data_IF_372075142112
#
_entry.id   IF_372075142112
#
_cell.length_a   1.000
_cell.length_b   1.000
_cell.length_c   1.000
_cell.angle_alpha   90.00
_cell.angle_beta   90.00
_cell.angle_gamma   90.00
#
_symmetry.space_group_name_H-M   'P 1'
#
loop_
_entity.id
_entity.type
_entity.pdbx_description
1 polymer ?
#
# COMPACT_ATOMS: atom_id res chain seq x y z
N UNK A 1 -19.14 -59.31 -51.26
CA UNK A 1 -18.90 -59.44 -50.10
C UNK A 1 -17.69 -58.91 -49.52
N UNK A 2 -17.88 -57.89 -48.68
CA UNK A 2 -17.61 -56.61 -47.94
C UNK A 2 -16.69 -56.84 -46.40
N UNK A 3 -16.15 -57.58 -46.14
CA UNK A 3 -15.45 -57.87 -45.05
C UNK A 3 -15.47 -56.67 -44.04
N UNK A 4 -16.05 -56.40 -43.20
CA UNK A 4 -16.03 -55.08 -42.10
C UNK A 4 -15.19 -55.59 -41.26
N UNK A 5 -14.26 -54.66 -40.94
CA UNK A 5 -12.93 -54.74 -39.74
C UNK A 5 -13.80 -54.03 -38.19
N UNK A 6 -13.98 -54.39 -37.15
CA UNK A 6 -14.68 -54.01 -36.40
C UNK A 6 -13.42 -53.38 -35.67
N UNK A 7 -13.26 -52.02 -35.07
CA UNK A 7 -12.28 -51.01 -34.44
C UNK A 7 -12.26 -51.61 -33.15
N UNK A 8 -11.44 -51.48 -32.50
CA UNK A 8 -10.54 -51.66 -31.38
C UNK A 8 -11.42 -51.07 -29.95
N UNK A 9 -11.93 -51.79 -29.33
CA UNK A 9 -12.94 -50.59 -27.50
C UNK A 9 -11.38 -49.86 -27.16
N UNK A 10 -11.78 -49.09 -27.05
CA UNK A 10 -10.86 -48.07 -26.03
C UNK A 10 -11.34 -48.21 -24.18
N UNK A 11 -10.61 -48.98 -23.44
CA UNK A 11 -10.75 -49.46 -22.50
C UNK A 11 -10.93 -48.12 -21.68
N UNK A 12 -11.39 -47.74 -19.92
CA UNK A 12 -11.24 -46.79 -19.44
C UNK A 12 -9.77 -46.28 -18.86
N UNK A 13 -8.92 -45.45 -19.38
CA UNK A 13 -8.04 -45.31 -18.63
C UNK A 13 -8.40 -44.42 -17.29
N UNK A 14 -8.28 -45.76 -16.13
CA UNK A 14 -8.18 -44.95 -14.62
C UNK A 14 -6.48 -44.44 -14.42
N UNK A 15 -6.34 -43.42 -15.85
CA UNK A 15 -5.17 -42.71 -15.32
C UNK A 15 -5.11 -41.35 -13.90
N UNK A 16 -4.83 -42.08 -12.41
CA UNK A 16 -4.28 -41.08 -11.77
C UNK A 16 -3.97 -39.67 -11.83
N UNK A 17 -4.70 -39.06 -11.14
CA UNK A 17 -4.74 -37.94 -11.59
C UNK A 17 -3.70 -37.28 -10.31
N UNK A 18 -2.38 -37.78 -10.57
CA UNK A 18 -0.93 -37.44 -9.99
C UNK A 18 -1.35 -35.91 -9.73
N UNK A 19 -1.55 -35.50 -8.86
CA UNK A 19 -1.06 -34.39 -8.29
C UNK A 19 0.38 -33.95 -8.82
N UNK A 20 0.25 -33.43 -9.76
CA UNK A 20 1.57 -32.67 -10.21
C UNK A 20 1.64 -31.50 -9.64
N UNK A 21 1.98 -31.47 -7.98
CA UNK A 21 2.67 -30.54 -7.29
C UNK A 21 3.59 -30.02 -8.06
N UNK A 22 3.49 -28.96 -9.03
CA UNK A 22 4.27 -28.13 -9.58
C UNK A 22 5.75 -28.15 -9.09
N UNK A 23 6.33 -28.53 -9.27
CA UNK A 23 8.15 -28.83 -8.32
C UNK A 23 8.36 -27.53 -9.13
N UNK A 24 8.35 -26.38 -7.68
CA UNK A 24 9.01 -25.33 -7.64
C UNK A 24 10.29 -25.23 -8.37
N UNK A 25 10.52 -25.11 -9.74
CA UNK A 25 11.58 -24.49 -10.14
C UNK A 25 12.97 -23.87 -8.94
N UNK A 26 13.73 -24.57 -8.94
CA UNK A 26 14.60 -24.07 -7.94
C UNK A 26 15.30 -22.42 -8.27
N UNK A 27 14.92 -21.77 -7.92
CA UNK A 27 14.50 -20.20 -8.19
C UNK A 27 16.69 -19.61 -8.07
N UNK A 28 16.87 -19.13 -8.90
CA UNK A 28 18.06 -18.80 -9.36
C UNK A 28 18.33 -17.68 -7.82
N UNK A 29 19.62 -17.58 -7.16
CA UNK A 29 19.98 -16.49 -6.65
C UNK A 29 19.66 -15.33 -6.75
N UNK A 30 19.96 -14.99 -8.13
CA UNK A 30 19.62 -13.52 -9.02
C UNK A 30 18.34 -13.61 -9.41
N UNK A 31 17.81 -14.43 -9.28
CA UNK A 31 15.91 -14.45 -9.61
C UNK A 31 15.31 -13.92 -7.96
N UNK A 32 16.01 -14.70 -6.92
CA UNK A 32 15.41 -14.43 -5.59
C UNK A 32 15.95 -12.73 -5.56
N UNK A 33 17.21 -12.07 -5.74
CA UNK A 33 17.32 -10.65 -5.41
C UNK A 33 16.40 -9.81 -6.32
N UNK A 34 15.85 -10.78 -7.60
CA UNK A 34 15.09 -9.91 -8.36
C UNK A 34 13.64 -9.41 -7.53
N UNK A 35 13.02 -10.77 -7.41
CA UNK A 35 11.54 -10.39 -6.78
C UNK A 35 11.95 -9.70 -5.83
N UNK A 36 12.94 -9.67 -4.88
CA UNK A 36 12.97 -8.48 -4.12
C UNK A 36 13.31 -7.00 -4.16
N UNK A 37 13.86 -6.94 -5.59
CA UNK A 37 13.89 -5.38 -5.73
C UNK A 37 13.05 -4.99 -6.54
N UNK A 38 12.43 -5.47 -7.26
CA UNK A 38 10.75 -5.36 -7.85
C UNK A 38 9.62 -6.40 -8.03
N UNK A 39 8.91 -6.29 -6.83
CA UNK A 39 8.17 -7.90 -6.88
C UNK A 39 6.77 -7.76 -7.51
N UNK A 40 7.33 -9.06 -7.89
CA UNK A 40 5.13 -9.68 -8.64
C UNK A 40 4.35 -8.31 -8.87
N UNK A 41 3.67 -8.82 -7.66
CA UNK A 41 2.58 -8.70 -7.06
C UNK A 41 2.50 -7.84 -5.92
N UNK A 42 3.25 -6.50 -5.53
CA UNK A 42 3.30 -6.42 -4.70
C UNK A 42 2.48 -6.32 -3.58
N UNK A 43 2.43 -6.99 -1.87
CA UNK A 43 1.60 -7.00 -1.21
C UNK A 43 0.32 -7.95 -1.58
N UNK A 44 0.15 -8.71 -2.59
CA UNK A 44 -0.73 -10.04 -3.26
C UNK A 44 -1.32 -10.11 -1.93
N UNK A 45 -0.83 -10.98 -0.64
CA UNK A 45 -1.50 -11.44 0.30
C UNK A 45 -2.13 -10.47 1.76
N UNK A 46 -1.58 -9.67 1.65
CA UNK A 46 -1.54 -8.45 3.12
C UNK A 46 -3.03 -7.48 2.53
N UNK A 47 -2.70 -7.22 1.06
CA UNK A 47 -3.76 -6.45 0.22
C UNK A 47 -5.58 -7.54 0.81
N UNK A 48 -5.16 -8.86 1.00
CA UNK A 48 -6.64 -9.38 1.15
C UNK A 48 -6.52 -9.14 2.77
N UNK A 49 -5.68 -9.14 3.55
CA UNK A 49 -5.77 -8.54 4.95
C UNK A 49 -6.59 -7.51 5.06
N UNK A 50 -6.04 -6.36 4.56
CA UNK A 50 -6.36 -5.07 4.45
C UNK A 50 -7.76 -4.68 4.43
N UNK A 51 -8.08 -5.65 2.49
CA UNK A 51 -9.89 -5.65 2.64
C UNK A 51 -10.72 -6.29 3.76
N UNK A 52 -10.15 -7.12 4.33
CA UNK A 52 -10.89 -7.54 5.20
C UNK A 52 -11.21 -7.09 6.86
N UNK A 53 -10.23 -6.39 6.90
CA UNK A 53 -9.90 -5.29 8.18
C UNK A 53 -10.70 -3.99 7.56
N UNK A 54 -10.56 -3.11 6.44
CA UNK A 54 -11.37 -2.23 6.08
C UNK A 54 -12.86 -3.00 6.20
N UNK A 55 -13.60 -3.92 5.87
CA UNK A 55 -14.65 -4.30 5.60
C UNK A 55 -15.39 -4.35 6.96
N UNK A 56 -14.71 -4.89 8.23
CA UNK A 56 -15.03 -5.03 9.58
C UNK A 56 -15.00 -3.75 10.27
N UNK A 57 -14.22 -2.68 9.63
CA UNK A 57 -14.34 -1.65 10.05
C UNK A 57 -15.33 -0.62 9.73
N UNK A 58 -16.10 -0.82 7.91
CA UNK A 58 -16.87 -0.40 7.67
C UNK A 58 -18.51 -0.95 8.33
N UNK A 59 -18.15 -2.45 8.69
CA UNK A 59 -19.30 -2.88 9.49
C UNK A 59 -20.00 -2.41 10.86
N UNK A 60 -18.54 -2.13 11.21
CA UNK A 60 -18.93 -1.43 12.35
C UNK A 60 -19.29 0.05 12.90
N UNK A 61 -18.90 1.01 11.79
CA UNK A 61 -19.29 1.78 11.09
C UNK A 61 -21.01 2.17 10.92
N UNK A 62 -21.41 0.65 10.28
CA UNK A 62 -22.65 0.79 9.62
C UNK A 62 -23.66 0.50 10.56
N UNK A 63 -23.19 -0.62 12.10
CA UNK A 63 -23.59 -0.75 13.48
C UNK A 63 -23.85 0.30 13.93
N UNK A 64 -22.57 1.26 13.84
CA UNK A 64 -22.65 2.99 15.03
C UNK A 64 -23.74 3.74 14.27
N UNK A 65 -23.87 3.79 13.27
CA UNK A 65 -25.25 4.69 12.18
C UNK A 65 -26.37 4.03 12.81
N UNK A 66 -26.36 2.94 12.55
CA UNK A 66 -27.61 2.21 13.02
C UNK A 66 -28.41 2.59 14.25
N UNK A 67 -27.09 2.97 15.16
CA UNK A 67 -27.48 2.99 16.70
C UNK A 67 -27.08 4.75 17.25
N UNK A 68 -27.63 5.07 16.21
CA UNK A 68 -27.95 6.49 16.22
C UNK A 68 -26.51 7.69 16.53
N UNK A 69 -25.26 7.00 16.25
CA UNK A 69 -24.03 7.57 15.71
C UNK A 69 -23.87 8.70 15.00
N UNK A 70 -23.55 9.48 14.71
CA UNK A 70 -23.28 10.52 13.49
C UNK A 70 -24.97 11.44 13.14
N UNK A 71 -25.02 11.63 11.97
CA UNK A 71 -26.08 12.62 11.63
C UNK A 71 -27.30 11.65 11.48
N UNK A 72 -28.51 12.67 12.44
CA UNK A 72 -29.73 11.75 12.87
C UNK A 72 -30.35 11.46 10.95
N UNK A 73 -30.22 12.97 10.11
CA UNK A 73 -30.99 12.66 9.09
C UNK A 73 -30.56 11.57 7.79
N UNK A 74 -29.44 11.31 7.98
CA UNK A 74 -28.18 10.53 7.61
C UNK A 74 -27.61 8.99 7.59
N UNK A 75 -28.55 8.75 8.88
CA UNK A 75 -27.87 7.52 9.63
C UNK A 75 -28.58 6.04 9.03
N UNK A 76 -29.67 6.40 8.28
CA UNK A 76 -29.89 5.05 7.27
C UNK A 76 -29.45 4.53 6.23
N UNK A 77 -28.99 6.00 5.23
CA UNK A 77 -28.28 6.53 4.61
C UNK A 77 -26.94 6.04 4.71
N UNK A 78 -26.27 6.57 5.56
CA UNK A 78 -24.82 5.93 5.91
C UNK A 78 -24.85 4.44 6.09
N UNK A 79 -25.68 4.10 7.14
CA UNK A 79 -25.49 2.24 7.69
C UNK A 79 -25.38 1.91 6.27
N UNK A 80 -26.60 1.91 5.49
CA UNK A 80 -26.83 0.98 4.25
C UNK A 80 -25.43 1.67 3.53
N UNK A 81 -24.94 2.59 2.78
CA UNK A 81 -23.57 2.78 2.21
C UNK A 81 -22.46 1.79 3.23
N UNK A 82 -22.36 2.01 4.30
CA UNK A 82 -21.28 1.23 5.03
C UNK A 82 -21.30 -0.55 4.90
N UNK A 83 -22.67 -0.87 4.86
CA UNK A 83 -22.71 -2.14 4.87
C UNK A 83 -22.11 -2.78 3.48
N UNK A 84 -23.15 -2.11 2.71
CA UNK A 84 -22.89 -2.20 1.02
C UNK A 84 -21.18 -2.58 0.44
N UNK A 85 -20.62 -1.38 1.09
CA UNK A 85 -19.59 -1.05 0.94
C UNK A 85 -18.48 -2.31 1.23
N UNK A 86 -18.78 -2.43 3.07
CA UNK A 86 -18.24 -3.53 3.41
C UNK A 86 -18.64 -5.09 2.63
N UNK A 87 -20.04 -5.49 2.49
CA UNK A 87 -19.90 -6.80 1.23
C UNK A 87 -19.34 -6.81 0.55
N UNK A 88 -19.23 -5.64 -0.55
CA UNK A 88 -18.56 -5.47 -1.65
C UNK A 88 -16.92 -5.50 -1.24
N UNK A 89 -16.24 -5.62 -0.56
CA UNK A 89 -14.81 -5.59 -0.04
C UNK A 89 -14.43 -7.16 0.45
N UNK A 90 -15.59 -7.54 0.84
CA UNK A 90 -15.53 -9.31 1.26
C UNK A 90 -15.86 -10.00 0.44
N UNK A 91 -16.73 -9.78 -0.48
CA UNK A 91 -16.66 -10.33 -1.64
C UNK A 91 -15.15 -10.36 -2.82
N UNK A 92 -15.21 -8.99 -3.01
CA UNK A 92 -13.60 -8.77 -3.38
C UNK A 92 -12.40 -9.19 -2.86
N UNK A 93 -12.19 -9.73 -1.57
CA UNK A 93 -11.06 -10.51 -1.17
C UNK A 93 -11.61 -11.77 -0.90
N UNK A 94 -12.01 -12.37 -1.06
CA UNK A 94 -12.64 -13.50 -0.87
C UNK A 94 -12.45 -14.28 -2.72
N UNK A 95 -13.49 -13.76 -3.40
CA UNK A 95 -13.16 -14.23 -4.48
C UNK A 95 -11.83 -14.46 -5.61
N UNK A 96 -11.76 -15.03 -6.23
CA UNK A 96 -10.57 -15.59 -6.76
C UNK A 96 -10.19 -14.27 -8.02
N UNK A 97 -10.61 -13.09 -7.47
CA UNK A 97 -10.25 -11.81 -8.73
C UNK A 97 -8.67 -12.15 -8.41
N UNK A 98 -8.33 -11.58 -10.11
CA UNK A 98 -6.81 -11.31 -10.43
C UNK A 98 -6.62 -9.79 -9.61
N UNK A 99 -5.38 -9.90 -9.37
CA UNK A 99 -4.70 -9.04 -9.02
C UNK A 99 -5.36 -7.18 -8.96
N UNK A 100 -4.90 -6.92 -10.56
CA UNK A 100 -5.58 -5.78 -11.23
C UNK A 100 -6.66 -5.32 -10.67
N UNK A 101 -7.74 -6.49 -11.55
CA UNK A 101 -9.09 -6.16 -11.20
C UNK A 101 -9.52 -6.18 -9.21
N UNK A 102 -8.98 -6.52 -8.33
CA UNK A 102 -9.16 -6.69 -7.34
C UNK A 102 -8.74 -5.04 -6.76
N UNK A 103 -7.93 -4.96 -7.12
CA UNK A 103 -7.26 -3.46 -6.96
C UNK A 103 -8.23 -2.19 -7.55
N UNK A 104 -8.17 -2.39 -8.93
CA UNK A 104 -9.47 -1.60 -9.57
C UNK A 104 -10.64 -1.45 -8.50
N UNK A 105 -11.42 -2.51 -8.28
CA UNK A 105 -12.44 -2.58 -7.71
C UNK A 105 -12.50 -1.89 -6.43
N UNK A 106 -11.76 -2.52 -5.41
CA UNK A 106 -11.19 -1.35 -4.22
C UNK A 106 -11.05 0.40 -4.65
N UNK A 107 -10.41 0.40 -5.44
CA UNK A 107 -9.94 1.83 -6.00
C UNK A 107 -11.52 2.69 -6.45
N UNK A 108 -12.24 2.01 -7.07
CA UNK A 108 -13.47 2.52 -7.63
C UNK A 108 -14.60 2.89 -6.14
N UNK A 109 -14.24 1.58 -5.59
CA UNK A 109 -15.39 1.50 -4.03
C UNK A 109 -15.12 2.66 -3.70
N UNK A 110 -13.61 3.37 -3.14
CA UNK A 110 -12.91 4.02 -2.17
C UNK A 110 -13.45 4.93 -2.51
N UNK A 111 -12.98 5.93 -4.30
CA UNK A 111 -13.44 6.84 -4.66
C UNK A 111 -15.07 7.14 -4.55
N UNK A 112 -15.78 6.33 -4.89
CA UNK A 112 -17.32 6.39 -5.08
C UNK A 112 -17.66 6.88 -2.94
N UNK A 113 -16.84 6.33 -2.00
CA UNK A 113 -17.26 6.64 -0.65
C UNK A 113 -16.50 8.23 -0.77
N UNK A 114 -15.63 8.72 -0.60
CA UNK A 114 -15.50 10.25 -1.24
C UNK A 114 -15.91 10.65 -2.18
N UNK A 115 -16.87 10.27 -2.73
CA UNK A 115 -17.64 11.01 -3.72
C UNK A 115 -18.60 11.68 -3.09
N UNK A 116 -19.47 10.56 -2.02
CA UNK A 116 -20.43 10.56 -1.44
C UNK A 116 -20.14 11.89 -0.63
N UNK A 117 -19.15 11.04 0.32
CA UNK A 117 -18.61 12.55 1.53
C UNK A 117 -18.35 13.97 1.10
N UNK A 118 -17.84 13.86 0.16
CA UNK A 118 -17.58 15.69 -0.66
C UNK A 118 -19.40 16.19 -1.00
N UNK A 119 -19.76 15.14 -1.11
CA UNK A 119 -21.70 15.51 -1.42
C UNK A 119 -22.46 15.61 0.00
N UNK A 120 -21.69 15.24 0.91
CA UNK A 120 -22.83 15.73 2.22
C UNK A 120 -22.98 14.33 2.24
N UNK A 121 -22.83 12.94 2.26
CA UNK A 121 -23.45 11.71 1.69
C UNK A 121 -23.22 10.98 2.33
N UNK A 122 -23.77 9.79 3.11
CA UNK A 122 -23.24 8.45 2.95
C UNK A 122 -22.28 8.61 4.58
N UNK A 123 -21.19 7.44 4.84
CA UNK A 123 -20.53 7.71 6.15
C UNK A 123 -19.49 9.01 6.18
N UNK A 124 -19.58 9.63 5.28
CA UNK A 124 -18.40 10.84 4.78
C UNK A 124 -19.10 12.00 5.15
N UNK A 125 -20.25 11.85 5.60
CA UNK A 125 -21.09 13.09 5.33
C UNK A 125 -20.54 14.49 6.43
N UNK A 126 -19.98 14.00 7.22
CA UNK A 126 -19.12 15.00 8.07
C UNK A 126 -18.12 16.03 7.54
N UNK A 127 -17.88 15.27 6.60
CA UNK A 127 -16.82 16.38 5.53
C UNK A 127 -17.34 17.31 5.25
N UNK A 128 -18.20 17.63 4.42
CA UNK A 128 -18.85 18.62 3.99
C UNK A 128 -19.80 19.82 5.33
N UNK A 129 -19.98 19.51 6.42
CA UNK A 129 -20.33 20.39 7.14
C UNK A 129 -19.15 21.26 7.60
N UNK A 130 -17.80 21.46 7.35
CA UNK A 130 -17.13 22.66 7.17
C UNK A 130 -17.14 23.45 6.27
N UNK A 131 -17.91 23.26 5.14
CA UNK A 131 -18.32 24.24 4.21
C UNK A 131 -17.01 24.78 3.22
N UNK A 132 -15.86 23.95 3.10
CA UNK A 132 -14.63 24.00 2.80
C UNK A 132 -14.38 22.81 1.30
N UNK A 133 -15.68 23.07 0.53
CA UNK A 133 -15.56 22.46 -0.78
C UNK A 133 -14.01 21.63 -1.17
N UNK A 134 -13.45 23.33 -1.44
CA UNK A 134 -11.84 22.91 -1.90
C UNK A 134 -11.22 22.64 -1.20
N UNK A 135 -10.94 22.79 0.31
CA UNK A 135 -10.16 21.66 1.05
C UNK A 135 -10.23 20.27 0.99
N UNK A 136 -11.77 19.94 1.27
CA UNK A 136 -11.75 18.70 1.26
C UNK A 136 -11.43 17.91 -0.09
N UNK A 137 -11.64 18.66 -1.28
CA UNK A 137 -11.17 17.73 -2.73
C UNK A 137 -9.96 17.82 -2.55
N UNK A 138 -8.89 18.90 -2.44
CA UNK A 138 -7.38 18.36 -2.28
C UNK A 138 -7.32 17.50 -0.96
N UNK A 139 -7.44 17.38 0.30
CA UNK A 139 -7.43 16.73 1.07
C UNK A 139 -7.44 15.07 0.22
N UNK A 140 -8.81 14.83 -0.08
CA UNK A 140 -9.19 13.71 -0.83
C UNK A 140 -8.29 13.13 -1.78
N UNK A 141 -7.76 14.59 -2.84
CA UNK A 141 -7.06 13.76 -3.67
C UNK A 141 -5.45 13.38 -2.78
N UNK A 142 -5.00 14.09 -1.95
CA UNK A 142 -3.80 13.80 -1.16
C UNK A 142 -3.60 12.83 -0.50
N UNK A 143 -4.42 12.14 -0.23
CA UNK A 143 -4.76 10.90 0.53
C UNK A 143 -5.38 10.11 -0.40
N UNK A 144 -5.14 10.09 -1.84
CA UNK A 144 -5.34 9.01 -2.35
C UNK A 144 -4.10 8.97 -2.97
N UNK A 145 -3.21 10.02 -3.52
CA UNK A 145 -2.52 9.89 -4.63
C UNK A 145 -1.02 9.96 -3.58
N UNK A 146 -0.81 10.43 -3.01
CA UNK A 146 0.44 11.06 -1.82
C UNK A 146 1.10 9.32 -1.54
N UNK A 147 -0.14 8.51 -0.58
CA UNK A 147 0.25 7.49 -0.03
C UNK A 147 0.83 6.50 -1.20
N UNK A 148 -0.39 6.00 -1.96
CA UNK A 148 -0.11 5.49 -3.37
C UNK A 148 1.22 5.53 -4.06
N UNK A 149 1.80 6.67 -4.12
CA UNK A 149 3.05 6.84 -4.71
C UNK A 149 4.26 7.08 -4.32
N UNK A 150 4.23 7.40 -2.72
CA UNK A 150 5.00 6.50 -2.00
C UNK A 150 5.42 4.99 -1.63
N UNK A 151 4.03 4.40 -1.68
CA UNK A 151 4.16 2.98 -1.52
C UNK A 151 4.63 2.29 -2.90
N UNK A 152 4.40 3.00 -4.28
CA UNK A 152 5.36 2.92 -5.64
C UNK A 152 5.80 3.05 -5.74
N UNK A 153 7.26 4.26 -5.21
CA UNK A 153 8.46 4.37 -5.29
C UNK A 153 9.25 3.48 -4.15
N UNK A 154 8.73 2.84 -3.16
CA UNK A 154 9.28 2.28 -1.61
C UNK A 154 9.20 0.57 -2.25
N UNK A 155 8.47 0.39 -3.35
CA UNK A 155 8.79 -1.11 -4.00
C UNK A 155 9.24 -0.87 -5.18
N UNK A 156 9.11 0.31 -5.93
CA UNK A 156 9.86 0.38 -7.20
C UNK A 156 11.18 1.24 -7.12
N UNK A 157 11.93 1.40 -5.84
CA UNK A 157 12.89 2.56 -5.91
C UNK A 157 14.03 2.44 -7.24
N UNK A 158 14.11 2.20 -8.00
CA UNK A 158 14.98 1.80 -8.77
C UNK A 158 14.73 2.56 -10.11
N UNK A 159 13.15 2.25 -10.17
CA UNK A 159 12.64 3.31 -11.64
C UNK A 159 12.78 4.25 -11.16
N UNK A 160 13.10 4.81 -12.12
CA UNK A 160 13.45 6.71 -12.58
C UNK A 160 11.76 7.29 -12.46
N UNK A 161 10.89 6.84 -13.12
CA UNK A 161 9.25 6.96 -13.28
C UNK A 161 8.86 6.97 -11.99
N UNK A 162 8.88 6.13 -11.00
CA UNK A 162 8.72 6.26 -9.87
C UNK A 162 8.40 7.81 -8.63
N UNK A 163 9.74 8.51 -9.54
CA UNK A 163 10.39 9.43 -9.31
C UNK A 163 9.38 10.75 -9.59
N UNK A 164 8.61 10.64 -10.78
CA UNK A 164 8.14 11.58 -11.17
C UNK A 164 6.67 11.44 -10.97
N UNK A 165 5.92 10.27 -10.40
CA UNK A 165 4.91 10.06 -9.51
C UNK A 165 4.95 10.60 -8.48
N UNK A 166 5.99 10.76 -7.84
CA UNK A 166 6.02 10.90 -6.43
C UNK A 166 6.21 12.95 -6.51
N UNK A 167 6.55 13.00 -7.21
CA UNK A 167 6.59 14.12 -7.92
C UNK A 167 5.27 14.94 -8.06
N UNK A 168 4.60 14.24 -9.32
CA UNK A 168 3.63 14.87 -9.78
C UNK A 168 2.18 14.49 -8.70
N UNK A 169 2.72 13.89 -7.43
CA UNK A 169 1.32 13.33 -6.29
C UNK A 169 1.86 14.71 -5.65
N UNK A 170 2.88 14.98 -5.46
CA UNK A 170 3.39 16.05 -4.09
C UNK A 170 2.63 17.70 -4.87
N UNK A 171 2.77 18.15 -6.39
CA UNK A 171 2.49 19.07 -7.01
C UNK A 171 0.80 19.04 -6.87
N UNK A 172 0.13 17.76 -6.93
CA UNK A 172 -1.25 17.81 -6.69
C UNK A 172 -1.57 18.14 -4.80
N UNK A 173 -0.69 17.90 -4.26
CA UNK A 173 -0.97 17.85 -2.82
C UNK A 173 -0.10 19.21 -2.07
N UNK A 174 0.32 20.44 -2.95
CA UNK A 174 0.29 21.83 -2.84
C UNK A 174 -0.63 22.51 -2.58
N UNK A 175 -2.11 22.36 -3.26
CA UNK A 175 -3.55 22.89 -2.90
C UNK A 175 -3.66 22.47 -1.06
N UNK A 176 -3.24 21.28 -0.77
CA UNK A 176 -3.93 21.06 0.31
C UNK A 176 -3.16 21.60 1.58
N UNK A 177 -1.34 21.24 1.21
CA UNK A 177 -0.25 22.11 2.00
C UNK A 177 -0.49 23.76 2.29
N UNK A 178 -1.28 24.49 1.14
CA UNK A 178 -1.47 25.93 1.73
C UNK A 178 -2.85 26.23 1.89
N UNK A 179 -3.73 25.28 1.65
CA UNK A 179 -4.95 25.06 2.62
C UNK A 179 -4.82 25.10 4.38
N UNK A 180 -3.63 23.76 4.57
CA UNK A 180 -3.58 23.49 5.96
C UNK A 180 -2.38 25.05 7.01
N UNK A 181 -2.09 25.22 6.02
CA UNK A 181 -1.05 26.31 6.52
C UNK A 181 -1.57 27.16 6.27
N UNK A 182 -2.37 27.86 5.64
CA UNK A 182 -3.36 29.18 6.04
C UNK A 182 -4.22 29.15 7.56
N UNK A 183 -4.35 27.99 7.56
CA UNK A 183 -5.37 27.23 8.90
C UNK A 183 -4.08 27.50 10.23
N UNK A 184 -3.38 26.81 9.77
CA UNK A 184 -2.13 27.20 10.80
C UNK A 184 -1.60 28.82 11.39
N UNK A 185 -1.49 29.45 10.41
CA UNK A 185 -1.57 30.91 10.87
C UNK A 185 -2.93 31.75 11.26
N UNK A 186 -4.04 31.27 10.73
CA UNK A 186 -5.35 31.49 11.09
C UNK A 186 -5.60 32.11 12.23
N UNK A 187 -5.48 32.47 13.69
CA UNK A 187 -5.78 33.27 14.75
C UNK A 187 -7.16 33.10 15.36
N UNK A 188 -7.62 33.13 13.94
CA UNK A 188 -9.23 32.76 15.00
C UNK A 188 -9.70 31.47 14.87
N UNK A 189 -8.69 30.21 14.60
CA UNK A 189 -9.07 29.32 14.33
C UNK A 189 -8.76 28.20 15.63
N UNK A 190 -9.38 27.51 16.41
CA UNK A 190 -9.13 26.22 17.32
C UNK A 190 -7.59 25.94 17.53
N UNK A 191 -7.20 25.98 18.79
CA UNK A 191 -5.61 25.45 19.00
C UNK A 191 -5.24 24.52 18.79
N UNK A 192 -6.51 23.18 19.02
CA UNK A 192 -6.40 22.09 18.18
C UNK A 192 -6.52 21.80 16.48
N UNK A 193 -7.02 22.69 16.35
CA UNK A 193 -7.50 22.62 14.52
C UNK A 193 -6.16 22.82 14.24
N UNK A 194 -5.18 24.36 14.55
CA UNK A 194 -4.27 24.54 14.14
C UNK A 194 -3.06 23.63 14.53
N UNK A 195 -2.74 23.03 15.74
CA UNK A 195 -1.94 21.98 15.81
C UNK A 195 -1.88 20.78 14.89
N UNK A 196 -3.40 20.20 14.39
CA UNK A 196 -3.64 19.21 13.56
C UNK A 196 -3.36 19.72 12.12
N UNK A 197 -3.39 20.87 11.35
CA UNK A 197 -2.82 21.27 10.33
C UNK A 197 -1.48 21.65 10.18
N UNK A 198 -1.01 22.01 11.35
CA UNK A 198 0.70 22.07 11.45
C UNK A 198 1.38 20.68 11.32
N UNK A 199 0.90 19.55 11.51
CA UNK A 199 1.06 18.03 11.75
C UNK A 199 0.96 17.61 10.36
N UNK A 200 -0.43 18.00 9.71
CA UNK A 200 -0.71 17.70 8.24
C UNK A 200 0.71 18.14 7.32
N UNK A 201 0.95 19.22 7.22
CA UNK A 201 1.94 20.14 7.06
C UNK A 201 3.32 19.48 7.25
N UNK A 202 3.57 19.07 8.21
CA UNK A 202 4.97 18.51 8.10
C UNK A 202 4.94 17.52 7.80
N UNK A 203 3.54 16.18 7.81
CA UNK A 203 4.09 15.16 7.07
C UNK A 203 3.82 14.63 5.59
N UNK A 204 3.47 15.77 5.13
CA UNK A 204 3.29 16.01 3.94
C UNK A 204 4.40 16.57 3.61
N UNK A 205 4.81 17.26 3.75
CA UNK A 205 6.64 18.02 3.60
C UNK A 205 8.01 16.95 4.08
N UNK A 206 7.91 15.88 4.96
CA UNK A 206 8.52 14.75 5.37
C UNK A 206 8.65 13.64 4.21
N UNK A 207 7.02 13.64 3.36
CA UNK A 207 7.54 12.97 1.91
C UNK A 207 8.47 12.95 1.22
N UNK A 208 8.77 14.19 1.28
CA UNK A 208 10.12 14.53 0.31
C UNK A 208 11.70 13.38 0.65
N UNK A 209 11.25 13.24 1.95
CA UNK A 209 12.08 12.02 1.89
C UNK A 209 12.24 10.92 1.39
N UNK A 210 10.96 10.62 0.61
CA UNK A 210 10.94 9.68 -0.76
C UNK A 210 11.72 10.03 -1.73
N UNK A 211 12.31 10.81 -1.69
CA UNK A 211 12.93 11.65 -2.86
C UNK A 211 14.73 10.57 -2.29
N UNK A 212 15.19 10.27 -1.28
CA UNK A 212 16.43 9.76 -1.24
C UNK A 212 17.15 8.93 -2.40
N UNK A 213 17.89 8.56 -2.54
CA UNK A 213 18.32 7.76 -3.26
C UNK A 213 18.42 6.20 -3.32
N UNK A 214 18.23 6.16 -4.43
CA UNK A 214 17.55 4.79 -4.50
C UNK A 214 18.56 3.28 -3.33
N UNK A 215 19.61 3.73 -2.73
CA UNK A 215 20.18 2.72 -1.77
C UNK A 215 19.07 2.52 -0.42
N UNK A 216 18.07 3.71 -0.50
CA UNK A 216 17.39 3.50 0.95
C UNK A 216 15.56 3.83 0.56
N UNK A 217 14.71 3.23 0.85
CA UNK A 217 13.19 3.31 0.51
C UNK A 217 12.67 4.80 1.36
N UNK A 218 13.74 5.57 1.91
CA UNK A 218 13.58 6.62 2.64
C UNK A 218 12.42 7.00 3.67
N UNK A 219 11.66 5.80 3.75
CA UNK A 219 10.69 4.97 4.89
C UNK A 219 9.70 5.89 4.57
N UNK A 220 9.77 5.51 3.06
CA UNK A 220 8.10 6.27 1.96
C UNK A 220 7.10 5.02 2.12
N UNK A 221 6.80 3.68 2.52
CA UNK A 221 6.05 3.17 3.81
C UNK A 221 5.73 3.66 4.56
N UNK A 222 6.37 4.08 5.74
CA UNK A 222 5.96 4.95 6.99
C UNK A 222 5.51 5.93 6.70
N UNK A 223 5.92 6.83 5.61
CA UNK A 223 5.42 7.95 5.87
C UNK A 223 3.77 7.63 5.05
N UNK A 224 3.61 7.00 4.15
CA UNK A 224 2.15 6.80 3.44
C UNK A 224 1.44 6.66 4.87
N UNK A 225 1.90 5.76 5.47
CA UNK A 225 0.93 5.18 6.64
C UNK A 225 0.82 6.85 7.41
N UNK A 226 1.73 7.02 7.74
CA UNK A 226 1.58 8.61 8.79
C UNK A 226 0.61 9.16 7.76
N UNK A 227 0.31 9.92 6.34
CA UNK A 227 -0.59 10.19 5.77
C UNK A 227 -2.09 9.56 5.87
N UNK A 228 -1.98 8.68 5.84
CA UNK A 228 -3.55 7.46 5.88
C UNK A 228 -3.96 7.40 7.42
N UNK A 229 -3.39 7.69 8.24
CA UNK A 229 -3.69 7.70 9.54
C UNK A 229 -3.59 9.26 9.91
N UNK A 230 -2.68 9.99 10.31
CA UNK A 230 -2.55 11.28 10.76
C UNK A 230 -3.94 12.16 10.15
N UNK A 231 -3.87 12.21 8.45
CA UNK A 231 -4.75 13.46 7.98
C UNK A 231 -6.45 13.27 8.39
N UNK A 232 -6.71 11.96 8.51
CA UNK A 232 -8.22 11.65 9.03
C UNK A 232 -8.48 11.82 10.55
N UNK A 233 -7.32 11.66 11.44
CA UNK A 233 -7.35 12.01 12.90
C UNK A 233 -7.92 13.45 12.57
N UNK A 234 -7.17 14.21 12.11
CA UNK A 234 -7.78 15.89 12.25
C UNK A 234 -9.09 16.05 12.05
N UNK A 235 -9.98 15.27 11.23
CA UNK A 235 -11.65 15.51 10.88
C UNK A 235 -11.70 14.81 12.49
N UNK A 236 -11.41 14.02 12.96
CA UNK A 236 -12.08 13.37 14.42
C UNK A 236 -11.71 14.42 15.63
N UNK A 237 -11.11 15.03 15.34
CA UNK A 237 -10.47 16.44 16.35
C UNK A 237 -11.69 17.67 16.34
N UNK A 238 -12.43 17.37 15.16
CA UNK A 238 -13.23 18.39 15.38
C UNK A 238 -14.27 17.91 16.26
N UNK A 239 -14.20 16.84 16.81
CA UNK A 239 -15.47 16.62 17.73
C UNK A 239 -15.37 17.26 19.38
N UNK A 240 -13.75 18.12 19.22
CA UNK A 240 -13.37 18.62 20.40
C UNK A 240 -13.39 20.62 19.95
N UNK A 241 -14.28 20.89 18.79
CA UNK A 241 -14.13 22.29 18.61
C UNK A 241 -15.80 22.83 18.54
N UNK A 242 -15.97 23.91 18.59
CA UNK A 242 -17.27 24.52 18.67
C UNK A 242 -18.43 24.07 17.90
N UNK A 243 -17.88 23.46 16.41
CA UNK A 243 -18.34 23.28 15.52
C UNK A 243 -19.28 21.61 15.64
N UNK A 244 -18.92 20.91 17.31
CA UNK A 244 -19.31 19.80 17.21
C UNK A 244 -20.75 20.09 18.28
N UNK A 245 -21.77 20.63 17.40
CA UNK A 245 -23.14 21.09 18.37
C UNK A 245 -23.94 19.81 18.57
N UNK A 246 -24.47 19.77 19.51
CA UNK A 246 -25.95 18.66 19.77
C UNK A 246 -26.57 18.51 18.26
N UNK A 247 -26.48 19.48 17.05
CA UNK A 247 -27.42 19.27 16.40
C UNK A 247 -26.69 18.46 14.91
N UNK A 248 -25.71 18.74 15.06
CA UNK A 248 -24.61 17.90 14.24
C UNK A 248 -24.91 15.87 14.44
N UNK A 249 -25.09 15.93 15.28
CA UNK A 249 -24.72 14.58 15.90
C UNK A 249 -24.13 13.85 16.66
N UNK A 250 -24.14 13.11 17.67
CA UNK A 250 -22.97 12.44 18.79
C UNK A 250 -22.18 11.72 18.16
N UNK A 251 -21.22 12.30 18.38
CA UNK A 251 -19.49 11.52 17.36
C UNK A 251 -19.79 11.41 15.87
N UNK A 252 -20.55 12.75 15.24
CA UNK A 252 -20.35 12.65 13.61
C UNK A 252 -18.32 12.53 13.32
N UNK A 253 -18.06 13.54 13.95
CA UNK A 253 -16.49 13.59 13.30
C UNK A 253 -15.97 12.53 13.76
N UNK A 254 -15.55 11.96 14.84
CA UNK A 254 -15.04 10.36 14.93
C UNK A 254 -15.69 9.30 13.45
N UNK A 255 -16.71 8.99 13.89
CA UNK A 255 -16.90 8.10 12.91
C UNK A 255 -16.66 8.45 11.34
N UNK A 256 -16.80 10.08 10.96
CA UNK A 256 -16.66 10.38 9.51
C UNK A 256 -15.05 10.36 9.53
N UNK A 257 -14.35 10.29 10.55
CA UNK A 257 -12.67 10.20 10.03
C UNK A 257 -12.20 8.74 10.01
N UNK A 258 -13.23 8.18 10.72
CA UNK A 258 -13.22 6.53 10.23
C UNK A 258 -13.13 6.29 9.06
N UNK A 259 -14.24 7.03 8.79
CA UNK A 259 -14.80 6.49 7.13
C UNK A 259 -13.98 6.94 6.26
N UNK A 260 -13.61 8.44 6.42
CA UNK A 260 -12.13 9.24 5.48
C UNK A 260 -11.23 7.82 5.50
N UNK A 261 -10.75 7.57 6.48
CA UNK A 261 -9.60 6.52 7.15
C UNK A 261 -9.88 5.40 6.03
N UNK A 262 -11.25 4.64 6.12
CA UNK A 262 -11.18 3.39 4.97
C UNK A 262 -11.14 3.77 4.06
N UNK A 263 -12.06 4.63 3.23
CA UNK A 263 -11.91 5.21 1.81
C UNK A 263 -10.67 5.44 1.27
N UNK A 264 -10.02 6.22 1.76
CA UNK A 264 -8.59 6.77 1.54
C UNK A 264 -7.48 5.73 1.43
N UNK A 265 -8.06 4.34 2.78
CA UNK A 265 -6.74 3.45 1.99
C UNK A 265 -7.27 2.58 1.56
N UNK A 266 -8.60 2.29 0.74
CA UNK A 266 -9.01 1.54 -0.49
C UNK A 266 -8.69 2.26 -2.03
N UNK A 267 -8.27 3.86 -1.82
CA UNK A 267 -8.16 4.27 -2.96
C UNK A 267 -7.20 4.35 -3.02
N UNK A 268 -6.04 4.46 -1.76
CA UNK A 268 -4.29 5.07 -1.97
C UNK A 268 -3.96 3.23 -2.49
N UNK A 269 -4.08 2.57 -1.53
CA UNK A 269 -3.79 0.96 -2.17
C UNK A 269 -4.27 0.37 -3.48
N UNK A 270 -5.74 0.68 -3.51
CA UNK A 270 -6.46 -0.09 -4.78
C UNK A 270 -5.30 0.62 -6.26
N UNK A 271 -4.75 2.52 -6.08
CA UNK A 271 -4.63 3.08 -7.07
C UNK A 271 -2.77 2.24 -7.16
N UNK A 272 -2.28 2.82 -6.14
CA UNK A 272 -0.84 1.66 -5.64
C UNK A 272 -0.97 0.41 -6.48
N UNK A 273 -1.57 -0.43 -6.28
CA UNK A 273 -1.45 -1.89 -7.09
C UNK A 273 -1.99 -1.97 -8.34
N UNK A 274 -2.73 -0.69 -8.52
CA UNK A 274 -3.39 -0.83 -9.93
C UNK A 274 -2.19 -0.21 -10.69
N UNK A 275 -1.01 0.86 -10.63
CA UNK A 275 0.14 1.05 -10.57
C UNK A 275 0.94 0.31 -11.40
N UNK A 276 1.02 -0.58 -9.82
CA UNK A 276 2.24 -1.66 -9.77
C UNK A 276 1.45 -2.35 -10.76
N UNK A 277 0.43 -3.34 -11.20
CA UNK A 277 0.14 -3.98 -12.27
C UNK A 277 0.62 -3.15 -13.71
N UNK A 278 0.08 -2.17 -13.94
CA UNK A 278 0.53 -1.50 -15.32
C UNK A 278 2.06 -1.24 -15.63
N UNK A 279 2.92 -0.95 -14.20
CA UNK A 279 4.41 -0.47 -14.61
C UNK A 279 5.17 -0.89 -13.92
N UNK A 280 4.84 -2.20 -13.11
CA UNK A 280 5.70 -3.58 -12.61
C UNK A 280 6.19 -4.06 -13.75
N UNK A 281 5.83 -4.78 -14.68
CA UNK A 281 6.70 -5.23 -15.72
C UNK A 281 7.70 -4.21 -16.63
N UNK A 282 7.49 -3.57 -16.68
CA UNK A 282 8.74 -1.84 -17.09
C UNK A 282 9.47 -1.83 -16.31
N UNK A 283 9.38 -1.38 -14.50
CA UNK A 283 10.00 -1.74 -13.60
C UNK A 283 11.15 -2.89 -13.47
N UNK A 284 10.91 -3.77 -14.26
CA UNK A 284 11.56 -4.89 -13.77
C UNK A 284 12.92 -4.99 -15.09
N UNK A 285 11.97 -4.71 -16.45
CA UNK A 285 13.30 -5.00 -17.78
C UNK A 285 14.41 -3.16 -17.78
N UNK A 286 14.07 -2.48 -16.57
CA UNK A 286 15.24 -1.41 -16.71
C UNK A 286 15.73 -1.54 -15.72
N UNK A 287 15.47 -2.15 -14.42
CA UNK A 287 16.19 -2.24 -13.00
C UNK A 287 17.63 -3.17 -13.19
N UNK A 288 17.78 -3.67 -14.54
CA UNK A 288 18.56 -5.28 -14.49
C UNK A 288 19.85 -4.67 -15.37
N UNK A 289 21.00 -4.92 -15.18
CA UNK A 289 21.75 -4.67 -15.66
C UNK A 289 22.31 -5.84 -17.08
N UNK A 290 22.37 -6.10 -18.05
CA UNK A 290 22.21 -6.44 -19.12
C UNK A 290 23.01 -8.05 -18.80
N UNK A 291 22.55 -9.36 -18.78
CA UNK A 291 23.61 -10.99 -18.42
C UNK A 291 24.50 -9.89 -19.20
N UNK A 292 25.35 -9.62 -18.36
CA UNK A 292 27.06 -9.97 -18.50
C UNK A 292 27.29 -11.45 -19.13
N UNK A 293 27.50 -11.25 -20.18
CA UNK A 293 28.03 -12.44 -20.70
C UNK A 293 28.83 -13.53 -20.06
N UNK A 294 28.58 -14.40 -19.51
CA UNK A 294 30.00 -14.99 -18.56
C UNK A 294 30.74 -15.67 -19.83
N UNK A 295 31.75 -14.60 -19.76
CA UNK A 295 33.17 -15.64 -20.69
C UNK A 295 33.16 -16.73 -19.46
N UNK A 296 33.50 -17.66 -20.35
CA UNK A 296 33.67 -19.06 -19.43
C UNK A 296 34.63 -18.51 -19.17
N UNK A 297 34.44 -18.95 -17.25
CA UNK A 297 35.41 -19.00 -16.56
C UNK A 297 36.66 -19.91 -17.03
N UNK A 298 37.46 -19.67 -17.73
CA UNK A 298 38.98 -20.56 -18.61
C UNK A 298 38.94 -21.39 -16.89
N UNK A 299 38.63 -22.89 -17.39
CA UNK A 299 38.65 -23.79 -16.75
C UNK A 299 40.28 -23.73 -16.75
N UNK A 300 40.52 -23.74 -15.69
CA UNK A 300 41.72 -23.66 -14.93
C UNK A 300 42.79 -24.89 -15.24
N UNK A 301 43.78 -25.19 -16.09
CA UNK A 301 44.45 -26.43 -16.04
C UNK A 301 44.38 -27.01 -14.84
N UNK A 302 43.36 -28.61 -15.64
CA UNK A 302 43.35 -29.54 -14.49
C UNK A 302 44.46 -30.11 -13.40
N UNK A 303 43.95 -29.52 -12.44
CA UNK A 303 45.04 -29.95 -11.12
C UNK A 303 45.64 -31.09 -10.79
N UNK A 304 46.23 -31.79 -11.91
CA UNK A 304 46.96 -32.86 -12.45
C UNK A 304 48.60 -32.49 -11.77
N UNK A 305 48.88 -31.48 -10.93
CA UNK A 305 50.43 -31.21 -10.89
C UNK A 305 51.24 -30.70 -9.22
N UNK A 306 49.75 -30.25 -8.33
CA UNK A 306 49.89 -29.80 -7.18
C UNK A 306 49.98 -30.87 -6.29
N UNK A 307 50.99 -32.05 -6.56
CA UNK A 307 50.99 -33.23 -5.41
C UNK A 307 52.53 -33.37 -5.22
N UNK A 308 53.22 -31.99 -4.61
CA UNK A 308 54.51 -31.82 -4.63
C UNK A 308 54.88 -30.70 -3.81
N UNK A 309 54.30 -30.20 -3.50
CA UNK A 309 54.82 -28.83 -2.10
C UNK A 309 54.51 -29.53 -0.73
N UNK A 310 55.72 -29.45 -0.51
CA UNK A 310 56.07 -29.67 1.00
C UNK A 310 55.53 -28.62 2.02
N UNK A 311 53.73 -28.82 2.92
CA UNK A 311 53.58 -28.24 4.06
C UNK A 311 54.23 -27.16 4.62
N UNK A 312 54.24 -26.18 4.63
CA UNK A 312 55.14 -24.93 5.64
C UNK A 312 54.65 -25.18 7.10
N UNK A 313 55.17 -25.61 7.72
CA UNK A 313 54.90 -25.72 8.99
C UNK A 313 54.37 -24.63 9.56
N UNK A 314 53.51 -24.75 10.50
CA UNK A 314 52.80 -23.70 11.22
C UNK A 314 53.71 -23.00 12.22
N UNK A 315 53.63 -21.30 11.83
CA UNK A 315 54.47 -20.50 12.34
C UNK A 315 53.83 -20.78 13.81
N UNK A 316 54.61 -20.65 14.84
CA UNK A 316 53.94 -20.66 16.51
C UNK A 316 53.10 -19.27 16.62
N UNK A 317 51.85 -19.79 17.05
CA UNK A 317 51.06 -18.55 17.57
C UNK A 317 51.50 -17.33 18.40
N UNK A 318 52.04 -15.99 17.77
CA UNK A 318 52.44 -15.05 18.66
C UNK A 318 51.07 -14.62 19.29
N UNK A 319 51.53 -14.55 20.69
CA UNK A 319 50.61 -13.99 21.79
C UNK A 319 49.79 -12.53 21.67
N UNK A 320 48.70 -12.77 21.49
CA UNK A 320 47.37 -11.96 21.03
C UNK A 320 47.24 -10.90 22.95
N UNK A 321 47.64 -9.45 22.74
CA UNK A 321 47.55 -8.85 23.94
C UNK A 321 46.53 -8.51 24.47
N UNK A 322 46.13 -9.72 26.10
CA UNK A 322 44.91 -9.03 26.66
C UNK A 322 44.92 -7.49 26.68
N UNK A 323 43.98 -7.07 26.10
CA UNK A 323 43.55 -5.35 26.07
C UNK A 323 42.62 -5.44 26.53
N UNK A 324 42.64 -5.17 27.85
CA UNK A 324 42.32 -4.47 29.45
C UNK A 324 40.33 -4.25 28.73
N UNK A 325 39.92 -4.70 29.76
CA UNK A 325 38.05 -4.16 30.27
C UNK A 325 38.56 -2.64 30.79
N UNK A 326 37.50 -1.65 30.00
CA UNK A 326 37.50 -0.48 31.04
C UNK A 326 36.03 -0.12 30.80
N UNK A 327 35.59 -0.07 32.22
CA UNK A 327 34.20 -0.15 32.36
C UNK A 327 34.17 1.72 31.64
N UNK A 328 32.60 2.14 31.74
CA UNK A 328 31.62 2.82 31.94
C UNK A 328 30.25 2.16 32.22
#
# INVERSE_FOLDING_TARGET
>A
MAVTNPAPKRGPTSGIHSAAKAREKPMLASEALREDLAPSEPGKRQFRFWLIGIAFALVGLGFAFRNGIGNPELRWQAATVSFSAAGALIATAVLPFGYGLRAAVSFVIGIGLMAMGLKGSGPLSGIALDGGFLRDLTRLITLTLLPAALLFRAHYRAYRRARYMLATALVLALPFVVTEGLLLFNQSAEWVTRIAAGVNVLIVVCSLFGFTSSATSGGGSWWAMFVLFLVPVEIGLRQFTPLADAETGYLLYPATALGVQCASMLAALGLFQVVAARFGPHARDTSLPPPTKLTPVPVGPKPEAELAAPHPHPAPAADAPKALRQTH
#
